data_IF_972845808087
#
_entry.id   IF_972845808087
#
_cell.length_a   1.000
_cell.length_b   1.000
_cell.length_c   1.000
_cell.angle_alpha   90.00
_cell.angle_beta   90.00
_cell.angle_gamma   90.00
#
_symmetry.space_group_name_H-M   'P 1'
#
loop_
_entity.id
_entity.type
_entity.pdbx_description
1 polymer ?
#
# COMPACT_ATOMS: atom_id res chain seq x y z
N UNK A 1 -2.44 48.45 6.73
CA UNK A 1 -1.44 47.60 6.79
C UNK A 1 -2.27 45.85 7.06
N UNK A 2 -3.12 45.51 7.84
CA UNK A 2 -3.49 44.39 8.36
C UNK A 2 -4.78 43.30 7.58
N UNK A 3 -5.50 44.55 6.74
CA UNK A 3 -6.28 43.74 5.99
C UNK A 3 -5.90 42.60 4.79
N UNK A 4 -4.68 42.99 4.57
CA UNK A 4 -4.18 42.12 3.04
C UNK A 4 -3.30 40.68 3.53
N UNK A 5 -3.44 40.56 4.90
CA UNK A 5 -2.64 39.11 5.09
C UNK A 5 -3.97 38.28 5.27
N UNK A 6 -5.02 38.13 5.63
CA UNK A 6 -6.35 37.31 5.39
C UNK A 6 -6.59 36.98 4.29
N UNK A 7 -7.10 37.32 2.93
CA UNK A 7 -7.04 36.48 1.54
C UNK A 7 -5.79 35.74 1.27
N UNK A 8 -4.62 36.28 1.60
CA UNK A 8 -3.23 35.92 1.07
C UNK A 8 -3.28 34.31 1.85
N UNK A 9 -3.53 34.17 3.27
CA UNK A 9 -3.13 33.17 4.14
C UNK A 9 -4.56 32.01 3.68
N UNK A 10 -5.68 32.37 3.47
CA UNK A 10 -6.97 31.87 2.52
C UNK A 10 -6.22 30.89 1.19
N UNK A 11 -5.28 31.46 0.63
CA UNK A 11 -5.24 31.75 -1.26
C UNK A 11 -3.93 30.41 -1.28
N UNK A 12 -3.07 31.00 0.36
CA UNK A 12 -1.86 29.42 0.65
C UNK A 12 -2.18 28.29 1.17
N UNK A 13 -3.54 28.45 2.31
CA UNK A 13 -3.98 26.96 2.31
C UNK A 13 -4.42 26.07 1.45
N UNK A 14 -5.20 26.90 0.80
CA UNK A 14 -5.94 26.39 -0.56
C UNK A 14 -5.17 25.64 -1.51
N UNK A 15 -4.14 26.40 -2.01
CA UNK A 15 -2.92 26.54 -2.85
C UNK A 15 -1.55 25.00 -2.47
N UNK A 16 -1.56 25.09 -0.99
CA UNK A 16 -1.22 23.61 -0.32
C UNK A 16 -2.03 22.32 0.12
N UNK A 17 -3.71 22.65 -0.17
CA UNK A 17 -4.25 21.57 0.48
C UNK A 17 -4.71 21.25 -1.33
N UNK A 18 -4.65 22.04 -2.10
CA UNK A 18 -4.10 21.60 -3.95
C UNK A 18 -2.90 20.94 -4.70
N UNK A 19 -1.85 21.23 -3.53
CA UNK A 19 -0.70 20.56 -4.17
C UNK A 19 -0.50 19.33 -3.12
N UNK A 20 -1.19 19.04 -2.23
CA UNK A 20 -1.43 18.05 -1.41
C UNK A 20 -2.12 16.90 -2.06
N UNK A 21 -3.08 16.96 -2.43
CA UNK A 21 -4.24 16.54 -3.14
C UNK A 21 -3.77 16.14 -4.55
N UNK A 22 -2.72 17.47 -5.10
CA UNK A 22 -2.41 16.64 -6.97
C UNK A 22 -0.94 15.44 -6.09
N UNK A 23 -0.17 15.50 -5.22
CA UNK A 23 1.00 14.31 -4.60
C UNK A 23 0.21 12.91 -4.49
N UNK A 24 -0.90 13.31 -3.39
CA UNK A 24 -1.69 12.22 -3.61
C UNK A 24 -2.39 11.36 -4.45
N UNK A 25 -2.46 12.43 -5.83
CA UNK A 25 -2.80 12.02 -7.04
C UNK A 25 -1.88 11.06 -8.10
N UNK A 26 -0.58 12.04 -8.62
CA UNK A 26 0.44 12.24 -8.84
C UNK A 26 1.31 10.52 -7.97
N UNK A 27 1.12 10.08 -7.37
CA UNK A 27 1.86 8.99 -6.16
C UNK A 27 0.91 7.76 -6.95
N UNK A 28 0.07 7.64 -7.92
CA UNK A 28 -1.04 6.89 -8.43
C UNK A 28 0.06 5.76 -9.23
N UNK A 29 1.14 5.65 -9.33
CA UNK A 29 1.43 4.08 -9.92
C UNK A 29 1.26 3.14 -8.52
N UNK A 30 -0.21 2.05 -8.61
CA UNK A 30 -0.13 1.34 -7.39
C UNK A 30 0.53 0.72 -7.88
N UNK A 31 1.46 0.32 -6.51
CA UNK A 31 2.44 -0.47 -6.28
C UNK A 31 1.85 -2.26 -6.27
N UNK A 32 2.76 -2.71 -7.29
CA UNK A 32 1.90 -4.54 -8.02
C UNK A 32 2.63 -5.15 -7.17
N UNK A 33 2.11 -6.39 -6.76
CA UNK A 33 2.67 -7.18 -5.89
C UNK A 33 2.47 -8.62 -6.89
N UNK A 34 3.58 -9.24 -6.74
CA UNK A 34 3.62 -10.67 -7.81
C UNK A 34 4.23 -11.62 -6.48
N UNK A 35 2.37 -13.08 -6.32
CA UNK A 35 2.88 -13.78 -5.58
C UNK A 35 3.14 -14.98 -6.61
N UNK A 36 3.95 -15.65 -6.88
CA UNK A 36 4.97 -16.40 -7.70
C UNK A 36 4.40 -17.90 -6.86
N UNK A 37 3.77 -17.98 -5.51
CA UNK A 37 2.96 -19.22 -4.82
C UNK A 37 4.73 -19.92 -3.85
N UNK A 38 3.78 -20.97 -3.49
CA UNK A 38 5.19 -21.01 -2.84
C UNK A 38 5.29 -23.18 -3.33
N UNK A 39 6.40 -23.67 -3.45
CA UNK A 39 6.62 -25.21 -3.37
C UNK A 39 7.15 -26.00 -2.46
N UNK A 40 6.49 -27.17 -2.06
CA UNK A 40 6.40 -27.56 -0.96
C UNK A 40 7.48 -28.78 -1.09
N UNK A 41 8.13 -29.33 -0.38
CA UNK A 41 9.06 -31.09 -0.86
C UNK A 41 8.30 -31.87 0.15
N UNK A 42 8.32 -33.36 -0.35
CA UNK A 42 7.83 -34.42 0.58
C UNK A 42 7.15 -34.25 1.41
N UNK A 43 5.37 -33.42 0.83
CA UNK A 43 4.39 -32.82 1.53
C UNK A 43 3.30 -33.82 1.18
N UNK A 44 2.32 -34.29 1.92
CA UNK A 44 1.09 -34.94 1.63
C UNK A 44 -0.02 -33.78 1.21
N UNK A 45 -0.46 -33.84 -0.27
CA UNK A 45 -0.98 -33.33 -0.80
C UNK A 45 -2.17 -32.32 -0.39
N UNK A 46 -2.64 -32.64 1.14
CA UNK A 46 -3.81 -32.33 1.42
C UNK A 46 -3.27 -31.06 2.21
N UNK A 47 -2.28 -31.40 2.97
CA UNK A 47 -1.36 -30.35 3.91
C UNK A 47 -0.72 -29.21 2.73
N UNK A 48 -0.11 -29.63 1.35
CA UNK A 48 0.28 -28.65 0.75
C UNK A 48 -1.02 -27.93 0.32
N UNK A 49 -1.86 -28.58 -0.28
CA UNK A 49 -3.38 -27.20 -0.29
C UNK A 49 -3.24 -26.02 0.69
N UNK A 50 -3.59 -26.43 1.66
CA UNK A 50 -3.72 -25.60 3.39
C UNK A 50 -2.64 -25.07 3.04
N UNK A 51 -1.46 -25.07 3.22
CA UNK A 51 -0.41 -24.36 3.50
C UNK A 51 -0.44 -23.33 2.45
N UNK A 52 -0.37 -23.83 0.70
CA UNK A 52 -1.15 -22.49 0.05
C UNK A 52 -1.79 -21.77 0.10
N UNK A 53 -2.76 -22.14 0.52
CA UNK A 53 -3.85 -21.25 0.75
C UNK A 53 -3.60 -20.25 2.28
N UNK A 54 -3.22 -20.86 3.07
CA UNK A 54 -2.65 -19.71 4.07
C UNK A 54 -1.71 -18.49 3.80
N UNK A 55 -0.40 -18.71 2.80
CA UNK A 55 0.47 -17.72 2.08
C UNK A 55 -0.35 -17.28 1.31
N UNK A 56 -1.32 -17.77 0.63
CA UNK A 56 -2.24 -16.51 -0.64
C UNK A 56 -3.16 -15.43 0.20
N UNK A 57 -3.39 -16.22 1.73
CA UNK A 57 -3.82 -15.38 2.78
C UNK A 57 -3.54 -14.37 3.13
N UNK A 58 -1.85 -13.58 3.06
CA UNK A 58 -1.22 -12.89 3.58
C UNK A 58 -1.15 -12.21 2.77
N UNK A 59 -1.90 -11.74 1.92
CA UNK A 59 -1.72 -10.87 0.69
C UNK A 59 -3.43 -10.34 1.25
N UNK A 60 -4.50 -10.72 1.58
CA UNK A 60 -5.39 -10.50 1.91
C UNK A 60 -5.99 -9.10 2.82
N UNK A 61 -4.94 -8.18 3.55
CA UNK A 61 -4.93 -6.64 3.70
C UNK A 61 -4.66 -5.64 2.84
N UNK A 62 -4.19 -6.29 1.77
CA UNK A 62 -3.52 -5.62 0.35
C UNK A 62 -5.00 -5.15 -0.87
N UNK A 63 -5.29 -4.30 -1.61
CA UNK A 63 -6.27 -4.27 -2.48
C UNK A 63 -6.02 -5.21 -3.25
N UNK A 64 -7.22 -5.66 -3.84
CA UNK A 64 -7.06 -6.97 -4.56
C UNK A 64 -6.76 -6.66 -6.53
N UNK A 65 -6.61 -5.61 -6.68
CA UNK A 65 -6.11 -4.76 -7.95
C UNK A 65 -4.73 -5.07 -7.62
N UNK A 66 -4.16 -4.65 -6.75
CA UNK A 66 -2.68 -4.63 -6.83
C UNK A 66 -1.88 -5.79 -6.52
N UNK A 67 -2.34 -6.80 -6.42
CA UNK A 67 -2.28 -8.57 -5.98
C UNK A 67 -1.96 -9.23 -7.39
N UNK A 68 -1.11 -9.39 -7.93
CA UNK A 68 -1.35 -10.68 -8.41
C UNK A 68 -0.78 -12.05 -8.09
N UNK A 69 -1.96 -13.14 -8.26
CA UNK A 69 -1.73 -14.26 -7.47
C UNK A 69 -1.08 -15.25 -8.55
N UNK A 70 -0.59 -16.63 -7.59
CA UNK A 70 -0.02 -16.87 -8.73
C UNK A 70 -0.41 -17.97 -9.78
N UNK A 71 -1.49 -17.92 -9.85
CA UNK A 71 -2.16 -18.39 -11.17
C UNK A 71 -2.21 -17.68 -12.30
N UNK A 72 -1.98 -15.91 -12.03
CA UNK A 72 -1.96 -15.27 -13.49
C UNK A 72 -0.59 -14.86 -13.49
N UNK A 73 0.25 -15.09 -12.41
CA UNK A 73 1.75 -15.22 -12.52
C UNK A 73 1.92 -16.07 -13.28
N UNK A 74 2.06 -17.64 -13.52
CA UNK A 74 2.37 -18.53 -13.79
C UNK A 74 1.69 -18.23 -15.63
N UNK A 75 0.66 -18.09 -16.01
CA UNK A 75 -0.04 -17.24 -17.51
C UNK A 75 0.93 -16.57 -17.78
N UNK A 76 1.64 -15.41 -16.62
CA UNK A 76 2.28 -13.97 -17.62
C UNK A 76 3.56 -14.79 -18.14
N UNK A 77 4.06 -15.56 -16.54
CA UNK A 77 5.43 -15.26 -16.44
C UNK A 77 6.29 -16.67 -16.27
N UNK A 78 5.42 -17.89 -16.61
CA UNK A 78 5.65 -19.18 -16.12
C UNK A 78 7.42 -19.91 -16.06
N UNK A 79 8.19 -19.66 -16.93
CA UNK A 79 9.60 -20.11 -17.34
C UNK A 79 10.36 -19.13 -16.06
N UNK A 80 9.61 -18.03 -15.74
CA UNK A 80 10.48 -17.31 -14.65
C UNK A 80 10.02 -17.74 -13.57
N UNK A 81 8.72 -17.89 -13.22
CA UNK A 81 8.39 -18.82 -11.73
C UNK A 81 8.94 -20.28 -11.77
N UNK A 82 9.38 -21.29 -12.50
CA UNK A 82 10.10 -22.27 -13.29
C UNK A 82 11.87 -21.63 -12.27
N UNK A 83 12.39 -20.65 -12.73
CA UNK A 83 13.48 -20.43 -12.32
C UNK A 83 13.39 -20.32 -10.89
N UNK A 84 12.33 -19.58 -10.27
CA UNK A 84 12.48 -19.37 -9.05
C UNK A 84 12.56 -20.55 -8.34
N UNK A 85 12.20 -21.47 -8.56
CA UNK A 85 11.88 -23.02 -8.07
C UNK A 85 13.36 -23.96 -8.14
N UNK A 86 14.27 -23.39 -8.53
CA UNK A 86 15.28 -24.22 -9.03
C UNK A 86 16.40 -23.99 -7.35
N UNK A 87 17.10 -25.41 -7.15
CA UNK A 87 17.57 -25.12 -6.01
C UNK A 87 18.56 -24.12 -5.56
N UNK A 88 18.85 -23.56 -6.12
CA UNK A 88 19.56 -21.72 -5.79
C UNK A 88 18.55 -20.80 -6.62
N UNK A 89 18.07 -19.55 -5.67
CA UNK A 89 17.71 -18.82 -6.28
C UNK A 89 18.57 -17.42 -6.33
N UNK A 90 18.43 -17.15 -7.76
CA UNK A 90 19.53 -15.54 -8.29
C UNK A 90 18.47 -14.64 -7.87
N UNK A 91 18.91 -13.55 -7.86
CA UNK A 91 18.43 -12.09 -7.65
C UNK A 91 18.33 -11.92 -8.98
N UNK A 92 18.81 -12.67 -10.43
CA UNK A 92 18.52 -11.94 -11.31
C UNK A 92 17.14 -12.90 -11.83
N UNK A 93 16.64 -13.88 -11.28
CA UNK A 93 15.32 -14.43 -11.75
C UNK A 93 13.98 -13.78 -10.79
N UNK A 94 14.41 -13.25 -9.90
CA UNK A 94 13.24 -12.17 -9.32
C UNK A 94 13.20 -10.66 -10.20
N UNK A 95 14.60 -10.41 -10.16
CA UNK A 95 14.28 -9.21 -11.62
C UNK A 95 13.50 -9.76 -12.33
N UNK A 96 13.72 -10.55 -13.58
CA UNK A 96 13.32 -10.91 -14.52
C UNK A 96 11.83 -11.01 -14.48
N UNK A 97 11.18 -11.85 -13.12
CA UNK A 97 9.74 -11.95 -12.93
C UNK A 97 9.12 -10.67 -12.36
N UNK A 98 9.63 -9.64 -12.00
CA UNK A 98 9.46 -8.50 -11.35
C UNK A 98 9.25 -7.66 -13.12
N UNK A 99 9.98 -7.52 -13.93
CA UNK A 99 9.92 -7.24 -15.16
C UNK A 99 8.71 -7.82 -15.88
N UNK A 100 8.72 -9.02 -16.25
CA UNK A 100 7.87 -9.51 -16.53
C UNK A 100 6.36 -9.23 -16.18
N UNK A 101 6.23 -9.43 -15.02
CA UNK A 101 4.64 -8.84 -14.68
C UNK A 101 4.63 -7.25 -14.00
N UNK A 102 5.62 -6.33 -13.82
CA UNK A 102 5.41 -5.21 -13.70
C UNK A 102 5.23 -4.86 -12.34
N UNK A 103 5.80 -5.93 -11.61
CA UNK A 103 5.35 -5.79 -10.20
C UNK A 103 6.61 -4.99 -9.86
N UNK A 104 6.82 -3.98 -8.36
CA UNK A 104 7.75 -3.37 -7.56
C UNK A 104 8.06 -4.38 -6.63
N UNK A 105 7.21 -5.57 -5.77
CA UNK A 105 7.23 -6.71 -4.90
C UNK A 105 7.35 -8.07 -6.04
N UNK A 106 8.27 -8.55 -5.38
CA UNK A 106 8.03 -10.22 -5.89
C UNK A 106 7.96 -10.81 -4.69
N UNK A 107 7.08 -12.07 -4.27
CA UNK A 107 7.02 -13.09 -3.23
C UNK A 107 7.38 -14.69 -3.60
N UNK A 108 8.13 -15.32 -2.83
CA UNK A 108 7.79 -16.67 -3.18
C UNK A 108 8.64 -17.54 -1.95
N UNK A 109 7.59 -18.59 -1.79
CA UNK A 109 8.34 -19.73 -0.45
C UNK A 109 9.02 -20.93 -1.62
N UNK A 110 9.85 -21.37 -0.72
CA UNK A 110 10.48 -22.81 -0.74
C UNK A 110 10.60 -23.44 0.23
N UNK A 111 9.87 -24.86 1.04
CA UNK A 111 9.57 -25.33 1.77
C UNK A 111 9.62 -26.90 1.63
N UNK A 112 10.13 -27.80 2.55
CA UNK A 112 10.17 -28.55 2.85
C UNK A 112 9.66 -29.50 4.09
N UNK A 113 9.26 -30.55 3.96
CA UNK A 113 8.73 -31.39 5.50
C UNK A 113 9.83 -32.12 5.49
N UNK A 114 10.35 -31.42 6.68
CA UNK A 114 11.52 -32.44 8.16
C UNK A 114 11.25 -32.84 8.63
N UNK A 115 9.89 -33.54 9.21
CA UNK A 115 9.45 -34.50 9.96
C UNK A 115 10.27 -35.43 10.39
N UNK A 116 10.38 -35.90 11.22
CA UNK A 116 11.53 -36.88 12.40
C UNK A 116 11.04 -37.99 12.39
N UNK A 117 9.38 -38.03 12.38
CA UNK A 117 8.15 -38.82 12.42
C UNK A 117 7.02 -38.55 11.51
N UNK A 118 6.00 -39.80 11.53
CA UNK A 118 4.86 -38.94 10.97
C UNK A 118 3.75 -38.84 12.13
N UNK A 119 4.13 -38.82 13.33
CA UNK A 119 3.18 -38.36 14.58
C UNK A 119 3.12 -37.15 14.01
N UNK A 120 3.56 -35.82 13.79
CA UNK A 120 3.60 -34.35 13.40
C UNK A 120 4.90 -33.32 12.30
N UNK A 121 4.11 -33.22 11.78
CA UNK A 121 4.41 -32.22 10.39
C UNK A 121 5.31 -31.33 10.55
N UNK A 122 6.72 -30.77 10.62
CA UNK A 122 7.40 -29.82 10.63
C UNK A 122 7.88 -29.22 9.25
N UNK A 123 7.85 -28.43 8.71
CA UNK A 123 8.17 -26.93 8.14
C UNK A 123 9.08 -26.37 8.11
N UNK A 124 10.08 -26.53 6.94
CA UNK A 124 11.44 -25.93 7.00
C UNK A 124 11.53 -25.79 5.78
N UNK A 125 11.68 -23.81 5.78
CA UNK A 125 11.86 -23.35 4.32
C UNK A 125 12.02 -22.06 4.35
N UNK A 126 12.22 -21.24 3.60
CA UNK A 126 12.40 -20.04 3.33
C UNK A 126 11.09 -19.63 2.69
N UNK A 127 10.71 -18.09 3.01
CA UNK A 127 9.83 -16.88 2.33
C UNK A 127 10.45 -15.54 2.14
N UNK A 128 10.40 -15.84 0.72
CA UNK A 128 10.95 -14.73 0.18
C UNK A 128 10.47 -13.35 -0.17
N UNK A 129 11.37 -12.18 -0.24
CA UNK A 129 10.45 -11.12 -0.75
C UNK A 129 11.41 -9.85 -1.66
N UNK A 130 11.68 -10.04 -2.34
CA UNK A 130 12.11 -9.36 -3.55
C UNK A 130 11.42 -7.46 -3.42
N UNK A 131 12.37 -6.30 -3.88
CA UNK A 131 12.17 -4.95 -4.15
C UNK A 131 13.16 -4.98 -4.87
N UNK A 132 11.63 -4.60 -6.49
CA UNK A 132 12.52 -4.47 -7.95
C UNK A 132 13.40 -3.04 -7.63
N UNK A 133 12.71 -2.36 -6.84
CA UNK A 133 13.59 -0.94 -6.66
C UNK A 133 14.90 -0.57 -6.15
N UNK A 134 14.84 -1.51 -4.89
CA UNK A 134 16.26 -1.57 -4.16
C UNK A 134 17.00 -2.56 -4.81
N UNK A 135 16.42 -3.78 -6.02
CA UNK A 135 16.97 -4.75 -5.98
C UNK A 135 17.84 -5.87 -5.00
N UNK A 136 16.96 -5.88 -4.30
CA UNK A 136 17.39 -6.57 -3.40
C UNK A 136 16.40 -7.40 -2.59
N UNK A 137 16.77 -8.85 -2.13
CA UNK A 137 16.09 -9.75 -1.37
C UNK A 137 15.94 -10.16 -0.33
N UNK A 138 15.08 -9.89 0.85
CA UNK A 138 14.82 -10.25 1.97
C UNK A 138 14.41 -11.69 2.22
N UNK A 139 15.07 -12.69 2.74
CA UNK A 139 14.64 -14.12 3.35
C UNK A 139 14.39 -14.30 4.73
N UNK A 140 13.24 -14.69 4.86
CA UNK A 140 12.47 -15.25 6.31
C UNK A 140 12.44 -16.64 6.14
N UNK A 141 13.25 -17.37 7.68
CA UNK A 141 13.43 -18.42 7.18
C UNK A 141 12.11 -19.10 8.15
N UNK A 142 11.84 -20.28 8.08
CA UNK A 142 10.85 -21.01 8.28
C UNK A 142 11.26 -22.39 9.08
N UNK A 143 11.28 -22.14 10.66
CA UNK A 143 10.87 -23.61 11.30
C UNK A 143 10.05 -24.03 11.98
N UNK A 144 9.38 -24.43 11.86
CA UNK A 144 8.01 -24.76 12.39
C UNK A 144 7.08 -26.17 12.37
N UNK A 145 6.47 -26.46 13.31
CA UNK A 145 5.53 -27.64 13.14
C UNK A 145 4.02 -26.81 12.54
N UNK A 146 3.53 -27.74 11.54
CA UNK A 146 2.11 -26.96 11.10
C UNK A 146 1.21 -26.76 11.65
N UNK A 147 0.91 -27.30 12.55
CA UNK A 147 -0.33 -26.56 13.36
C UNK A 147 -0.11 -25.13 14.14
N UNK A 148 1.28 -24.73 13.99
CA UNK A 148 1.69 -23.13 14.15
C UNK A 148 2.06 -22.45 12.94
N UNK A 149 1.41 -23.05 11.61
CA UNK A 149 2.14 -22.13 10.56
C UNK A 149 0.68 -21.10 10.40
N UNK A 150 -0.48 -20.80 11.11
CA UNK A 150 -0.81 -19.79 11.16
C UNK A 150 -0.48 -18.93 12.27
N UNK A 151 0.29 -18.78 12.77
CA UNK A 151 0.89 -17.99 14.20
C UNK A 151 1.86 -16.99 12.98
N UNK A 152 2.47 -18.18 12.43
CA UNK A 152 4.21 -17.82 11.73
C UNK A 152 3.28 -17.12 10.34
N UNK A 153 2.70 -17.68 9.93
CA UNK A 153 2.01 -16.52 8.65
C UNK A 153 1.71 -15.19 8.80
N UNK A 154 0.91 -15.40 10.00
CA UNK A 154 0.69 -13.93 11.27
C UNK A 154 2.31 -13.28 11.26
N UNK A 155 2.93 -13.76 11.37
CA UNK A 155 4.20 -12.92 11.58
C UNK A 155 4.76 -12.17 10.22
N UNK A 156 5.45 -13.39 9.27
CA UNK A 156 5.62 -13.41 8.28
C UNK A 156 4.41 -12.08 7.12
N UNK A 157 3.52 -11.83 7.59
CA UNK A 157 2.59 -11.01 7.19
C UNK A 157 3.12 -9.54 7.48
N UNK A 158 2.69 -9.51 8.71
CA UNK A 158 3.39 -8.13 9.69
C UNK A 158 4.68 -7.68 8.71
N UNK A 159 5.47 -8.42 8.92
CA UNK A 159 7.22 -8.68 9.01
C UNK A 159 7.36 -8.05 7.08
N UNK A 160 6.91 -8.50 6.33
CA UNK A 160 7.01 -8.46 4.87
C UNK A 160 5.55 -8.05 4.34
N UNK A 161 4.60 -8.03 4.27
CA UNK A 161 3.71 -7.34 3.49
C UNK A 161 3.01 -6.32 4.06
N UNK A 162 2.55 -5.97 5.43
CA UNK A 162 1.92 -4.93 6.35
C UNK A 162 2.76 -3.49 5.63
N UNK A 163 4.17 -3.88 5.47
CA UNK A 163 5.12 -2.78 5.46
C UNK A 163 4.92 -2.23 4.11
N UNK A 164 4.45 -2.83 3.14
CA UNK A 164 4.15 -2.65 1.68
C UNK A 164 2.69 -1.61 1.41
N UNK A 165 2.93 -0.06 1.09
CA UNK A 165 2.04 0.76 0.64
C UNK A 165 0.81 0.52 0.09
N UNK A 166 -0.72 -0.05 0.48
CA UNK A 166 -1.46 -0.41 0.52
C UNK A 166 -1.94 1.06 -0.77
N UNK A 167 -2.41 0.70 -2.04
CA UNK A 167 -2.99 1.50 -3.27
C UNK A 167 -4.74 1.78 -2.04
N UNK A 168 -4.59 3.37 -1.59
CA UNK A 168 -5.69 3.83 -1.12
C UNK A 168 -6.85 3.56 -2.07
N UNK A 169 -7.73 2.94 -1.99
CA UNK A 169 -9.06 3.10 -2.83
C UNK A 169 -9.19 4.17 -3.41
N UNK A 170 -9.13 4.28 -4.24
CA UNK A 170 -9.88 5.86 -4.60
C UNK A 170 -11.10 6.24 -3.83
N UNK A 171 -10.71 7.55 -3.46
CA UNK A 171 -11.70 7.84 -2.40
C UNK A 171 -12.82 8.31 -3.42
N UNK A 172 -14.37 7.57 -2.65
CA UNK A 172 -15.54 7.51 -3.58
C UNK A 172 -15.98 8.79 -3.70
N UNK A 173 -15.83 9.34 -4.28
CA UNK A 173 -16.74 10.86 -5.08
C UNK A 173 -17.43 11.36 -3.51
N UNK A 174 -17.92 10.38 -2.91
CA UNK A 174 -19.25 10.26 -1.88
C UNK A 174 -18.16 10.79 -0.32
N UNK A 175 -16.79 10.54 -0.66
CA UNK A 175 -16.08 10.10 0.51
C UNK A 175 -15.49 11.85 0.50
N UNK A 176 -14.89 11.98 -0.68
CA UNK A 176 -14.51 13.37 -0.93
C UNK A 176 -15.49 14.65 -0.80
N UNK A 177 -16.72 14.19 -0.84
CA UNK A 177 -17.89 15.37 -1.11
C UNK A 177 -17.92 15.85 0.96
N UNK A 178 -17.80 14.27 1.75
CA UNK A 178 -17.78 14.59 3.10
C UNK A 178 -16.71 14.99 3.84
N UNK A 179 -15.52 14.87 2.92
CA UNK A 179 -14.07 15.58 3.50
C UNK A 179 -13.97 17.25 3.27
N UNK A 180 -14.98 17.37 2.16
CA UNK A 180 -14.67 18.72 1.72
C UNK A 180 -15.60 19.34 1.98
N UNK A 181 -16.96 19.15 2.44
CA UNK A 181 -18.05 19.57 3.34
C UNK A 181 -17.55 19.41 5.00
N UNK A 182 -17.30 18.75 5.46
CA UNK A 182 -16.35 18.63 6.72
C UNK A 182 -15.29 20.04 6.82
N UNK A 183 -14.90 20.03 5.75
CA UNK A 183 -13.58 21.34 5.76
C UNK A 183 -14.10 22.54 5.58
N UNK A 184 -15.10 22.99 4.79
CA UNK A 184 -15.67 23.73 4.52
C UNK A 184 -16.90 24.66 5.85
N UNK A 185 -17.32 24.03 6.44
CA UNK A 185 -18.02 23.71 8.13
C UNK A 185 -17.22 24.05 8.86
N UNK A 186 -15.99 23.50 9.01
CA UNK A 186 -15.29 23.85 9.81
C UNK A 186 -14.48 25.19 10.01
N UNK A 187 -14.45 25.32 9.02
CA UNK A 187 -13.69 26.52 7.64
C UNK A 187 -15.14 27.68 8.40
N UNK A 188 -16.17 27.83 7.85
CA UNK A 188 -17.30 28.65 8.46
C UNK A 188 -17.13 28.82 9.54
N UNK A 189 -17.29 27.95 10.49
CA UNK A 189 -17.57 27.89 12.18
C UNK A 189 -16.03 28.65 12.71
N UNK A 190 -14.75 28.58 12.13
CA UNK A 190 -13.83 29.04 12.58
C UNK A 190 -13.41 30.65 12.25
N UNK A 191 -13.94 30.92 10.88
CA UNK A 191 -15.04 32.41 10.61
C UNK A 191 -15.55 33.20 11.41
N UNK A 192 -16.98 31.89 12.01
CA UNK A 192 -17.94 32.62 12.90
C UNK A 192 -17.38 32.79 13.78
N UNK A 193 -16.55 31.85 14.81
CA UNK A 193 -15.78 32.03 16.17
C UNK A 193 -14.99 33.50 16.44
N UNK A 194 -14.38 33.40 15.02
CA UNK A 194 -12.95 34.63 14.85
C UNK A 194 -13.58 35.57 15.00
N UNK A 195 -15.07 36.02 14.50
CA UNK A 195 -15.46 37.18 14.22
C UNK A 195 -14.82 37.94 12.96
N UNK A 196 -14.94 37.05 12.27
CA UNK A 196 -14.15 38.25 10.92
C UNK A 196 -15.10 37.88 9.46
N UNK A 197 -15.88 39.10 9.93
CA UNK A 197 -16.86 39.26 8.78
C UNK A 197 -16.12 39.71 7.16
N UNK A 198 -16.66 38.46 6.45
CA UNK A 198 -16.21 38.20 5.10
C UNK A 198 -17.21 38.86 4.44
N UNK A 199 -18.43 39.35 4.85
CA UNK A 199 -19.16 40.20 4.02
C UNK A 199 -18.97 41.90 4.70
N UNK A 200 -17.90 42.18 5.06
CA UNK A 200 -18.44 43.93 5.42
C UNK A 200 -18.04 44.68 4.13
N UNK A 201 -18.93 45.27 3.60
CA UNK A 201 -19.44 45.88 2.37
C UNK A 201 -18.40 47.03 2.39
N UNK A 202 -17.68 47.67 1.76
CA UNK A 202 -16.68 48.96 1.94
C UNK A 202 -17.91 50.21 2.27
N UNK A 203 -18.12 50.67 3.63
CA UNK A 203 -18.90 51.90 3.42
C UNK A 203 -17.21 52.86 2.90
N UNK A 204 -17.89 53.55 1.74
CA UNK A 204 -17.65 54.25 0.94
C UNK A 204 -17.96 55.65 1.78
N UNK A 205 -16.64 56.01 2.77
CA UNK A 205 -17.30 57.70 3.18
C UNK A 205 -17.31 58.54 2.32
N UNK A 206 -17.84 59.17 1.74
CA UNK A 206 -18.46 60.05 0.81
C UNK A 206 -17.73 61.82 1.80
N UNK A 207 -16.40 62.35 1.27
CA UNK A 207 -15.83 63.02 1.25
C UNK A 207 -16.37 64.58 1.81
N UNK A 208 -17.05 65.15 3.11
CA UNK A 208 -17.26 66.55 2.62
C UNK A 208 -16.23 67.17 2.79
N UNK A 209 -16.11 68.02 1.58
CA UNK A 209 -15.33 69.22 1.59
C UNK A 209 -15.81 70.42 2.31
N UNK A 210 -14.98 70.94 2.88
CA UNK A 210 -15.07 72.14 3.39
C UNK A 210 -15.61 73.37 2.77
N UNK A 211 -16.59 74.13 2.49
CA UNK A 211 -16.85 75.64 1.74
C UNK A 211 -15.79 76.42 2.34
N UNK A 212 -14.88 77.14 2.57
CA UNK A 212 -14.24 78.49 2.74
C UNK A 212 -15.69 79.68 2.36
N UNK A 213 -16.16 80.03 3.62
CA UNK A 213 -16.41 81.96 3.22
C UNK A 213 -15.08 82.76 4.31
#
# INVERSE_FOLDING_TARGET
MKILIKPIAIILINTILLAQAKIVSSSGKSIKVAYAGIKIENMESWAEAELQNKFKSIFSGLNPSQVILNEEVNKIAKAQVDSLFLDMIDIKSFQSLAEKTGAQYVFVGKFKNVSPDESRIMVQGDFYRYNAALKSSFRYEVLKYYERMNDETAVIKKQLVDSIPNAAKPASARQLLIVFGVSLLAGFLFMSLTGTDVWAEGDSQGGEQPTEN
#
